data_IF_391751523478
#
_entry.id   IF_391751523478
#
_cell.length_a   1.000
_cell.length_b   1.000
_cell.length_c   1.000
_cell.angle_alpha   90.00
_cell.angle_beta   90.00
_cell.angle_gamma   90.00
#
_symmetry.space_group_name_H-M   'P 1'
#
loop_
_entity.id
_entity.type
_entity.pdbx_description
1 polymer ?
#
# COMPACT_ATOMS: atom_id res chain seq x y z
N UNK A 1 -22.26 -6.45 10.27
CA UNK A 1 -21.97 -7.94 9.65
C UNK A 1 -20.14 -7.50 10.15
N UNK A 2 -19.49 -6.21 10.61
CA UNK A 2 -18.17 -6.47 11.23
C UNK A 2 -17.88 -6.61 13.14
N UNK A 3 -19.17 -6.80 13.97
CA UNK A 3 -18.77 -6.96 14.92
C UNK A 3 -18.42 -7.49 16.21
N UNK A 4 -18.15 -9.02 15.09
CA UNK A 4 -17.77 -10.06 15.78
C UNK A 4 -16.35 -10.58 16.42
N UNK A 5 -15.08 -10.12 15.13
CA UNK A 5 -14.30 -10.92 15.01
C UNK A 5 -13.19 -9.76 15.71
N UNK A 6 -13.37 -9.18 17.09
CA UNK A 6 -12.40 -8.55 18.12
C UNK A 6 -12.27 -8.84 19.09
N UNK A 7 -13.47 -9.52 20.19
CA UNK A 7 -13.32 -9.79 21.28
C UNK A 7 -13.23 -10.99 21.70
N UNK A 8 -13.07 -12.32 21.05
CA UNK A 8 -12.71 -13.62 20.78
C UNK A 8 -11.34 -13.97 21.43
N UNK A 9 -10.59 -14.64 21.84
CA UNK A 9 -9.50 -14.76 22.47
C UNK A 9 -8.91 -16.19 21.00
N UNK A 10 -9.53 -16.25 20.04
CA UNK A 10 -9.72 -17.46 18.95
C UNK A 10 -9.45 -16.21 17.94
N UNK A 11 -9.70 -15.35 17.74
CA UNK A 11 -10.24 -14.54 16.50
C UNK A 11 -9.07 -14.13 15.64
N UNK A 12 -7.83 -14.02 16.62
CA UNK A 12 -6.31 -13.87 16.19
C UNK A 12 -5.85 -15.01 15.19
N UNK A 13 -6.13 -16.09 15.81
CA UNK A 13 -5.47 -17.45 15.37
C UNK A 13 -6.69 -17.92 14.21
N UNK A 14 -8.03 -17.54 13.96
CA UNK A 14 -9.19 -17.60 12.77
C UNK A 14 -8.58 -16.42 11.61
N UNK A 15 -8.35 -15.29 12.20
CA UNK A 15 -7.98 -14.82 11.23
C UNK A 15 -6.70 -14.83 10.49
N UNK A 16 -5.69 -15.49 11.17
CA UNK A 16 -4.39 -15.88 10.40
C UNK A 16 -4.63 -16.91 9.55
N UNK A 17 -5.45 -17.98 9.95
CA UNK A 17 -6.22 -19.35 9.12
C UNK A 17 -6.68 -18.55 8.07
N UNK A 18 -7.32 -17.47 8.22
CA UNK A 18 -8.27 -16.74 7.01
C UNK A 18 -7.36 -16.01 5.86
N UNK A 19 -6.07 -15.56 6.77
CA UNK A 19 -5.37 -14.59 5.92
C UNK A 19 -4.65 -15.94 5.27
N UNK A 20 -4.09 -16.71 5.90
CA UNK A 20 -3.15 -18.12 5.56
C UNK A 20 -3.96 -18.70 3.72
N UNK A 21 -5.05 -18.38 3.74
CA UNK A 21 -6.15 -18.75 2.90
C UNK A 21 -5.93 -17.69 1.13
N UNK A 22 -6.14 -16.52 2.00
CA UNK A 22 -7.25 -15.23 1.18
C UNK A 22 -5.30 -14.54 0.23
N UNK A 23 -4.20 -14.82 0.95
CA UNK A 23 -3.45 -14.39 0.73
C UNK A 23 -2.76 -14.78 -0.52
N UNK A 24 -2.27 -16.21 -0.70
CA UNK A 24 -2.53 -16.55 -1.81
C UNK A 24 -2.97 -16.77 -2.92
N UNK A 25 -4.54 -16.48 -3.28
CA UNK A 25 -5.23 -16.08 -4.22
C UNK A 25 -5.29 -14.78 -4.64
N UNK A 26 -4.95 -13.77 -3.37
CA UNK A 26 -4.80 -12.29 -3.64
C UNK A 26 -3.81 -11.62 -4.70
N UNK A 27 -2.76 -12.89 -3.73
CA UNK A 27 -1.11 -12.67 -5.00
C UNK A 27 -1.07 -13.03 -6.19
N UNK A 28 -1.77 -14.07 -6.30
CA UNK A 28 -1.54 -15.05 -7.70
C UNK A 28 -2.96 -14.18 -8.85
N UNK A 29 -3.78 -13.55 -8.20
CA UNK A 29 -4.70 -12.76 -9.40
C UNK A 29 -3.92 -11.10 -9.54
N UNK A 30 -3.48 -10.28 -8.46
CA UNK A 30 -2.75 -9.00 -8.85
C UNK A 30 -1.44 -9.66 -9.59
N UNK A 31 -0.93 -10.43 -9.60
CA UNK A 31 0.06 -10.89 -10.71
C UNK A 31 -0.23 -11.14 -11.91
N UNK A 32 -1.43 -12.14 -12.22
CA UNK A 32 -2.38 -12.31 -13.32
C UNK A 32 -2.71 -10.81 -14.10
N UNK A 33 -3.12 -9.74 -13.40
CA UNK A 33 -3.56 -8.54 -13.57
C UNK A 33 -2.13 -7.85 -14.40
N UNK A 34 -0.89 -7.92 -13.71
CA UNK A 34 -0.06 -7.14 -13.91
C UNK A 34 0.23 -7.67 -15.18
N UNK A 35 0.55 -9.48 -15.58
CA UNK A 35 0.96 -9.91 -16.63
C UNK A 35 -0.06 -9.21 -17.62
N UNK A 36 -1.28 -8.99 -17.31
CA UNK A 36 -2.40 -9.06 -18.68
C UNK A 36 -1.62 -7.24 -18.93
N UNK A 37 -1.96 -6.32 -18.23
CA UNK A 37 -1.51 -5.14 -18.21
C UNK A 37 -0.20 -4.99 -19.49
N UNK A 38 0.60 -5.57 -18.80
CA UNK A 38 2.14 -5.61 -19.55
C UNK A 38 2.01 -6.38 -20.89
N UNK A 39 1.38 -6.93 -20.67
CA UNK A 39 0.94 -8.11 -22.61
C UNK A 39 0.09 -6.80 -23.46
N UNK A 40 -0.58 -6.30 -22.89
CA UNK A 40 -1.68 -4.99 -23.74
C UNK A 40 -0.76 -3.80 -23.72
N UNK A 41 0.36 -3.59 -23.07
CA UNK A 41 1.17 -2.30 -23.18
C UNK A 41 2.29 -2.20 -22.33
N UNK A 42 3.95 -3.12 -22.88
CA UNK A 42 4.75 -3.20 -22.31
C UNK A 42 5.33 -1.85 -21.12
N UNK A 43 5.07 -0.61 -22.02
CA UNK A 43 5.57 0.54 -21.10
C UNK A 43 4.49 1.05 -20.22
N UNK A 44 3.57 0.04 -19.53
CA UNK A 44 2.49 0.35 -18.54
C UNK A 44 3.35 0.70 -17.49
N UNK A 45 2.81 1.66 -16.72
CA UNK A 45 3.28 1.87 -14.91
C UNK A 45 2.20 0.89 -14.26
N UNK A 46 1.89 -0.15 -13.64
CA UNK A 46 1.59 -0.85 -12.88
C UNK A 46 1.13 -0.59 -11.13
N UNK A 47 0.55 0.08 -10.80
CA UNK A 47 0.79 0.18 -9.48
C UNK A 47 -0.41 -0.47 -8.26
N UNK A 48 0.45 -1.08 -7.11
CA UNK A 48 -0.10 -2.28 -6.23
C UNK A 48 -0.44 -1.25 -4.86
N UNK A 49 -1.97 -0.86 -4.70
CA UNK A 49 -2.18 -0.63 -3.49
C UNK A 49 -1.77 -1.51 -2.51
N UNK A 50 -0.97 -1.41 -1.25
CA UNK A 50 -0.90 -3.02 -0.33
C UNK A 50 -1.12 -1.74 1.09
N UNK A 51 -2.16 -1.88 1.90
CA UNK A 51 -2.00 -1.26 3.04
C UNK A 51 -1.07 -1.66 3.71
N UNK A 52 -1.13 -2.58 3.76
CA UNK A 52 0.43 -3.30 5.08
C UNK A 52 1.44 -4.23 4.74
N UNK A 53 2.25 -3.00 3.49
CA UNK A 53 3.47 -3.67 2.79
C UNK A 53 4.40 -3.70 3.14
N UNK A 54 4.59 -3.28 4.38
CA UNK A 54 5.94 -3.29 5.30
C UNK A 54 5.89 -4.57 6.36
N UNK A 55 4.34 -4.57 6.50
CA UNK A 55 4.48 -5.78 7.12
C UNK A 55 4.88 -7.57 6.43
N UNK A 56 4.54 -7.67 5.00
CA UNK A 56 4.70 -8.79 4.29
C UNK A 56 5.41 -8.56 2.90
N UNK A 57 6.39 -7.80 2.84
CA UNK A 57 7.35 -7.03 1.95
C UNK A 57 8.37 -8.59 2.09
N UNK A 58 9.08 -8.80 2.60
CA UNK A 58 9.43 -9.86 2.62
C UNK A 58 8.82 -11.44 2.57
N UNK A 59 7.33 -11.60 2.86
CA UNK A 59 6.72 -13.27 2.61
C UNK A 59 6.19 -12.49 1.26
N UNK A 60 5.72 -11.69 0.64
CA UNK A 60 5.30 -12.25 -0.73
C UNK A 60 5.84 -12.69 -2.28
N UNK A 61 5.02 -13.38 -2.69
CA UNK A 61 6.05 -12.97 -3.87
C UNK A 61 5.91 -11.99 -5.08
N UNK A 62 5.88 -11.19 -5.01
CA UNK A 62 5.74 -9.95 -5.90
C UNK A 62 7.23 -9.31 -5.47
N UNK A 63 7.51 -8.19 -6.55
CA UNK A 63 8.82 -7.76 -7.05
C UNK A 63 8.15 -6.21 -7.17
N UNK A 64 8.83 -4.91 -6.62
CA UNK A 64 8.59 -3.93 -7.09
C UNK A 64 9.70 -2.96 -7.39
N UNK A 65 9.88 -2.16 -8.78
CA UNK A 65 10.95 -1.50 -9.01
C UNK A 65 10.92 -0.33 -8.31
N UNK A 66 9.87 -0.13 -7.82
CA UNK A 66 9.94 1.63 -6.54
C UNK A 66 8.46 1.30 -5.94
N UNK A 67 8.75 1.62 -4.07
CA UNK A 67 7.91 1.80 -3.21
C UNK A 67 7.49 3.21 -3.08
N UNK A 68 6.26 3.42 -3.21
CA UNK A 68 5.85 5.14 -2.58
C UNK A 68 5.05 4.82 -0.74
N UNK A 69 5.59 5.65 -0.41
CA UNK A 69 4.72 5.44 1.11
C UNK A 69 4.12 6.97 0.98
N UNK A 70 2.69 6.84 1.62
CA UNK A 70 1.89 7.96 1.70
C UNK A 70 1.86 8.51 3.71
N UNK A 71 2.56 9.52 3.96
CA UNK A 71 2.32 9.78 5.21
C UNK A 71 2.06 11.11 6.05
N UNK A 72 1.80 11.34 6.91
CA UNK A 72 0.93 12.24 7.25
C UNK A 72 1.34 12.19 8.85
N UNK A 73 1.42 13.35 9.71
CA UNK A 73 1.66 13.64 11.18
C UNK A 73 0.20 12.37 11.86
N UNK A 74 0.23 11.58 13.00
CA UNK A 74 0.21 10.75 13.46
C UNK A 74 -1.59 11.79 14.02
N UNK A 75 -1.48 12.59 14.71
CA UNK A 75 -2.75 13.50 14.82
C UNK A 75 -3.82 13.72 13.50
N UNK A 76 -2.95 14.16 12.33
CA UNK A 76 -3.59 14.44 11.30
C UNK A 76 -4.37 13.18 10.53
N UNK A 77 -3.45 11.38 11.00
CA UNK A 77 -4.66 10.58 10.91
C UNK A 77 -6.04 10.54 11.39
N UNK A 78 -5.87 10.33 12.64
CA UNK A 78 -6.79 9.98 13.90
C UNK A 78 -7.83 11.27 13.28
N UNK A 79 -7.64 12.35 13.33
CA UNK A 79 -8.79 13.48 12.77
C UNK A 79 -9.36 13.36 11.82
N UNK A 80 -8.57 12.68 10.42
CA UNK A 80 -9.53 12.10 9.41
C UNK A 80 -9.98 10.80 9.51
N UNK A 81 -9.70 9.83 10.24
CA UNK A 81 -10.62 8.80 10.43
C UNK A 81 -11.93 9.19 11.23
N UNK A 82 -11.11 9.87 12.23
CA UNK A 82 -12.61 10.38 12.94
C UNK A 82 -13.91 11.42 12.01
N UNK A 83 -12.98 12.16 11.37
CA UNK A 83 -14.14 13.31 10.35
C UNK A 83 -14.29 12.25 9.39
N UNK A 84 -13.89 11.30 8.71
CA UNK A 84 -14.50 10.79 7.26
C UNK A 84 -15.15 9.55 7.87
N UNK A 85 -14.40 8.57 8.72
CA UNK A 85 -14.89 6.50 9.00
C UNK A 85 -15.79 7.21 10.21
N UNK A 86 -16.60 8.46 11.00
CA UNK A 86 -17.09 8.00 11.92
C UNK A 86 -16.19 7.96 13.07
N UNK A 87 -15.39 7.44 13.19
CA UNK A 87 -14.58 6.46 14.30
C UNK A 87 -14.29 7.52 15.17
N UNK A 88 -14.60 6.80 16.65
CA UNK A 88 -13.96 7.25 18.34
C UNK A 88 -12.50 7.52 18.14
N UNK A 89 -12.01 8.67 18.84
CA UNK A 89 -10.76 8.45 18.98
C UNK A 89 -9.98 7.28 19.18
N UNK A 90 -10.22 6.88 20.03
CA UNK A 90 -9.53 5.45 21.12
C UNK A 90 -9.55 4.52 19.75
N UNK A 91 -10.74 4.56 18.98
CA UNK A 91 -10.92 3.42 17.74
C UNK A 91 -9.54 3.73 16.41
N UNK A 92 -9.87 4.97 16.48
CA UNK A 92 -8.43 5.56 15.13
C UNK A 92 -7.16 5.11 15.71
N UNK A 93 -6.86 5.62 17.14
CA UNK A 93 -5.63 5.48 18.11
C UNK A 93 -5.41 3.73 17.72
N UNK A 94 -5.76 2.88 18.13
CA UNK A 94 -6.06 1.76 18.09
C UNK A 94 -5.67 0.65 17.20
N UNK A 95 -6.62 1.71 15.70
CA UNK A 95 -5.79 1.18 14.20
C UNK A 95 -4.69 1.38 13.70
N UNK A 96 -4.47 2.75 14.50
CA UNK A 96 -3.21 3.46 14.35
C UNK A 96 -1.85 2.31 14.97
N UNK A 97 -2.60 1.67 16.01
CA UNK A 97 -1.24 0.79 16.44
C UNK A 97 -1.28 -0.29 16.54
N UNK A 98 -1.83 -1.10 15.54
CA UNK A 98 -1.95 -2.29 14.90
C UNK A 98 -1.56 -2.26 13.30
N UNK A 99 -0.74 -0.79 12.73
CA UNK A 99 0.15 -0.43 11.58
C UNK A 99 1.26 -0.59 12.03
N UNK A 100 2.36 -0.89 10.74
CA UNK A 100 3.67 -0.58 11.09
C UNK A 100 4.17 0.88 11.24
N UNK A 101 5.05 1.32 11.88
CA UNK A 101 5.85 2.14 12.38
C UNK A 101 5.90 3.25 11.13
N UNK A 102 5.55 4.40 11.07
CA UNK A 102 6.40 5.10 10.10
C UNK A 102 7.80 4.76 9.78
N UNK A 103 8.61 4.93 10.81
CA UNK A 103 9.83 4.02 10.35
C UNK A 103 10.19 3.42 9.33
N UNK A 104 9.32 1.84 9.86
CA UNK A 104 9.51 0.75 8.96
C UNK A 104 8.74 1.00 7.33
N UNK A 105 8.04 1.74 7.65
CA UNK A 105 7.30 2.32 6.10
C UNK A 105 8.23 3.08 5.27
N UNK A 106 8.74 4.27 6.12
CA UNK A 106 10.12 4.56 5.09
C UNK A 106 11.19 4.06 4.93
N UNK A 107 11.75 3.20 5.43
CA UNK A 107 12.82 2.14 5.40
C UNK A 107 12.51 1.43 4.23
N UNK A 108 11.68 1.09 3.50
CA UNK A 108 11.66 0.09 2.37
C UNK A 108 11.06 1.25 1.35
N UNK A 109 10.82 2.53 1.64
CA UNK A 109 10.45 3.04 0.35
C UNK A 109 11.32 3.88 -0.40
N UNK A 110 11.18 4.02 -1.60
CA UNK A 110 12.22 4.79 -2.74
C UNK A 110 11.41 6.42 -2.02
N UNK A 111 10.45 6.54 -2.10
CA UNK A 111 9.95 8.10 -1.99
C UNK A 111 8.67 7.81 -1.23
N UNK A 112 8.84 9.24 -0.47
CA UNK A 112 7.18 9.46 0.55
C UNK A 112 6.89 10.89 0.01
N UNK A 113 5.34 10.83 -0.12
CA UNK A 113 4.53 11.54 -0.39
C UNK A 113 3.79 11.69 1.13
N UNK A 114 4.24 13.13 1.44
CA UNK A 114 3.44 14.17 2.33
C UNK A 114 2.20 14.60 2.41
N UNK A 115 1.07 13.76 3.04
CA UNK A 115 -0.69 13.94 2.88
C UNK A 115 -0.85 15.05 4.09
N UNK A 116 0.05 15.53 4.69
CA UNK A 116 -0.49 16.90 5.34
C UNK A 116 0.03 18.12 4.43
N UNK A 117 0.55 18.12 3.13
CA UNK A 117 0.28 19.07 2.23
C UNK A 117 -1.03 19.34 1.60
N UNK A 118 -1.55 20.31 0.51
CA UNK A 118 -2.25 20.35 -0.49
C UNK A 118 -2.27 19.50 -1.24
N UNK A 119 -3.91 18.91 -1.59
CA UNK A 119 -4.17 18.25 -2.70
C UNK A 119 -3.02 18.50 -4.20
N UNK A 120 -2.92 20.01 -4.55
CA UNK A 120 -2.01 20.16 -5.78
C UNK A 120 -0.79 19.92 -5.34
N UNK A 121 -0.20 20.05 -4.43
CA UNK A 121 1.29 19.38 -4.24
C UNK A 121 1.65 18.11 -4.40
N UNK A 122 0.48 17.20 -3.59
CA UNK A 122 0.58 15.95 -3.62
C UNK A 122 0.49 15.78 -5.51
N UNK A 123 -0.83 15.95 -6.32
CA UNK A 123 -0.57 15.89 -7.77
C UNK A 123 0.88 16.11 -8.22
N UNK A 124 1.29 17.15 -7.95
CA UNK A 124 2.91 17.20 -8.63
C UNK A 124 3.87 16.30 -8.13
N UNK A 125 3.68 16.21 -7.10
CA UNK A 125 4.56 14.60 -6.43
C UNK A 125 4.46 13.67 -7.46
N UNK A 126 3.22 13.40 -7.32
CA UNK A 126 2.79 12.20 -8.24
C UNK A 126 3.22 12.25 -9.55
N UNK A 127 2.96 13.47 -10.13
CA UNK A 127 3.28 13.71 -11.81
C UNK A 127 4.71 13.49 -11.98
N UNK A 128 5.28 14.10 -11.11
CA UNK A 128 6.97 13.96 -11.24
C UNK A 128 7.39 12.24 -11.59
N UNK A 129 7.18 11.46 -9.97
CA UNK A 129 7.09 10.35 -9.87
C UNK A 129 6.91 9.22 -11.55
N UNK A 130 5.45 9.82 -11.76
CA UNK A 130 4.73 8.86 -13.05
C UNK A 130 5.67 9.20 -14.19
N UNK A 131 6.11 10.31 -14.68
CA UNK A 131 7.01 11.10 -15.31
C UNK A 131 8.09 10.55 -15.86
N UNK A 132 9.09 10.32 -14.26
CA UNK A 132 10.38 9.02 -13.91
C UNK A 132 10.05 8.06 -14.48
N UNK A 133 8.72 7.20 -13.73
CA UNK A 133 8.68 6.03 -14.17
C UNK A 133 8.28 5.45 -15.51
N UNK A 134 7.33 6.34 -16.17
CA UNK A 134 6.92 5.96 -17.80
C UNK A 134 8.59 6.16 -18.41
N UNK A 135 9.73 6.82 -18.10
CA UNK A 135 10.89 7.10 -19.16
C UNK A 135 11.97 6.04 -18.94
N UNK A 136 11.77 5.58 -17.31
CA UNK A 136 12.47 4.21 -17.04
C UNK A 136 11.71 2.45 -17.76
N UNK A 137 10.59 2.52 -17.51
CA UNK A 137 10.02 1.87 -18.08
C UNK A 137 10.32 1.52 -19.41
N UNK A 138 10.32 2.59 -20.34
CA UNK A 138 10.56 2.80 -21.92
C UNK A 138 12.11 2.07 -22.15
N UNK A 139 13.03 2.22 -20.99
CA UNK A 139 14.46 2.38 -20.93
C UNK A 139 14.62 0.85 -20.98
N UNK A 140 14.57 0.32 -19.76
CA UNK A 140 14.25 -1.10 -19.70
C UNK A 140 14.03 -1.85 -21.11
N UNK A 141 13.09 -1.84 -21.52
CA UNK A 141 12.53 -2.47 -22.58
C UNK A 141 13.47 -2.08 -23.98
N UNK A 142 13.91 -0.90 -24.30
CA UNK A 142 14.82 -0.41 -25.23
C UNK A 142 16.21 -0.60 -25.20
N UNK A 143 16.56 -1.90 -23.87
CA UNK A 143 17.74 -2.55 -23.89
C UNK A 143 17.83 -3.97 -23.84
N UNK A 144 16.90 -4.55 -24.06
CA UNK A 144 16.29 -6.31 -24.79
C UNK A 144 16.37 -6.18 -26.23
N UNK A 145 16.75 -5.82 -27.14
CA UNK A 145 16.67 -5.69 -29.05
C UNK A 145 18.45 -5.57 -29.44
#
# INVERSE_FOLDING_TARGET
>A
MSEHVFSDPNAESERRILDDIEHPLIYDLALSEERQAVEKNPDAVVVHDIPLLAEVIDDIPMRFDHIVTVEAPEQTRVERMMRTRGMSEAQAKARIAHQPTRAARESIADAVIDSSQDVEHMFDCVDRLMEQWRKEARRNHGIQH
#
